data_IF_569570894604
#
_entry.id   IF_569570894604
#
_cell.length_a   1.000
_cell.length_b   1.000
_cell.length_c   1.000
_cell.angle_alpha   90.00
_cell.angle_beta   90.00
_cell.angle_gamma   90.00
#
_symmetry.space_group_name_H-M   'P 1'
#
loop_
_entity.id
_entity.type
_entity.pdbx_description
1 polymer ?
#
# COMPACT_ATOMS: atom_id res chain seq x y z
N UNK A 1 5.63 -25.58 -5.95
CA UNK A 1 5.17 -24.56 -5.79
C UNK A 1 5.48 -23.58 -4.60
N UNK A 2 6.20 -22.35 -4.91
CA UNK A 2 6.81 -21.35 -4.16
C UNK A 2 5.60 -20.33 -3.74
N UNK A 3 5.58 -20.63 -1.95
CA UNK A 3 4.45 -19.81 -1.49
C UNK A 3 4.55 -18.27 -2.32
N UNK A 4 4.06 -17.57 -1.88
CA UNK A 4 3.71 -15.89 -2.24
C UNK A 4 4.84 -15.53 -1.79
N UNK A 5 5.48 -14.55 -1.88
CA UNK A 5 6.75 -13.90 -1.86
C UNK A 5 6.80 -13.37 -0.59
N UNK A 6 5.33 -12.81 0.27
CA UNK A 6 5.22 -12.40 1.96
C UNK A 6 5.74 -13.46 2.52
N UNK A 7 5.52 -15.04 1.94
CA UNK A 7 5.67 -16.18 3.16
C UNK A 7 6.64 -16.92 2.93
N UNK A 8 7.40 -16.62 1.44
CA UNK A 8 8.81 -16.73 1.33
C UNK A 8 10.01 -15.72 2.40
N UNK A 9 9.34 -14.76 2.45
CA UNK A 9 9.92 -13.62 3.33
C UNK A 9 9.66 -13.89 4.91
N UNK A 10 8.28 -14.35 5.57
CA UNK A 10 7.91 -14.70 6.61
C UNK A 10 8.53 -16.07 7.04
N UNK A 11 9.12 -16.68 6.00
CA UNK A 11 9.78 -17.99 6.50
C UNK A 11 11.10 -18.55 6.40
N UNK A 12 11.88 -17.01 6.32
CA UNK A 12 13.34 -16.21 5.93
C UNK A 12 14.18 -17.29 4.69
N UNK A 13 13.02 -16.92 3.87
CA UNK A 13 13.86 -17.42 2.33
C UNK A 13 14.09 -16.25 1.43
N UNK A 14 13.49 -14.97 1.76
CA UNK A 14 14.09 -14.03 0.95
C UNK A 14 14.32 -12.92 2.08
N UNK A 15 15.10 -12.43 2.33
CA UNK A 15 16.44 -11.57 3.24
C UNK A 15 15.24 -10.39 3.01
N UNK A 16 14.64 -9.52 1.73
CA UNK A 16 13.95 -8.49 2.17
C UNK A 16 12.91 -8.51 1.57
N UNK A 17 11.94 -7.72 1.77
CA UNK A 17 10.40 -7.86 1.19
C UNK A 17 9.95 -6.53 1.52
N UNK A 18 9.19 -6.07 0.25
CA UNK A 18 8.64 -4.58 0.45
C UNK A 18 7.13 -5.00 0.50
N UNK A 19 6.59 -4.19 1.09
CA UNK A 19 4.98 -3.92 1.79
C UNK A 19 4.79 -2.84 2.75
N UNK A 20 3.72 -2.68 2.69
CA UNK A 20 3.19 -1.57 3.63
C UNK A 20 3.03 -2.41 4.84
N UNK A 21 2.17 -1.18 6.09
CA UNK A 21 2.03 -1.16 7.48
C UNK A 21 1.71 -2.80 8.09
N UNK A 22 1.16 -3.39 6.96
CA UNK A 22 0.62 -4.43 7.30
C UNK A 22 0.90 -5.66 7.15
N UNK A 23 2.64 -5.62 6.85
CA UNK A 23 3.50 -6.70 7.23
C UNK A 23 3.90 -7.47 9.20
N UNK A 24 3.30 -6.24 9.49
CA UNK A 24 3.33 -6.46 10.94
C UNK A 24 2.10 -7.82 11.82
N UNK A 25 1.27 -8.40 10.97
CA UNK A 25 0.79 -9.11 11.35
C UNK A 25 1.54 -10.21 10.94
N UNK A 26 2.74 -10.59 10.51
CA UNK A 26 3.53 -11.31 10.05
C UNK A 26 4.54 -11.80 11.38
N UNK A 27 4.43 -11.03 12.51
CA UNK A 27 5.38 -10.61 13.72
C UNK A 27 4.72 -12.42 14.40
N UNK A 28 3.67 -12.95 14.24
CA UNK A 28 3.52 -14.30 15.12
C UNK A 28 4.20 -15.42 13.88
N UNK A 29 4.18 -15.03 13.25
CA UNK A 29 4.34 -16.32 12.18
C UNK A 29 6.02 -16.22 12.19
N UNK A 30 6.78 -14.83 12.28
CA UNK A 30 8.47 -15.45 11.99
C UNK A 30 8.54 -15.49 13.34
N UNK A 31 8.07 -15.26 14.73
CA UNK A 31 8.35 -15.63 16.04
C UNK A 31 9.85 -15.22 16.37
N UNK A 32 10.36 -16.20 16.64
CA UNK A 32 11.90 -16.41 16.75
C UNK A 32 13.02 -16.96 15.69
N UNK A 33 12.05 -16.92 14.61
CA UNK A 33 13.37 -17.44 13.21
C UNK A 33 14.20 -16.48 12.91
N UNK A 34 14.06 -15.34 12.93
CA UNK A 34 14.92 -13.82 12.91
C UNK A 34 14.18 -12.21 13.18
N UNK A 35 15.15 -11.97 13.63
CA UNK A 35 14.70 -10.31 13.78
C UNK A 35 15.00 -9.67 12.57
N UNK A 36 13.13 -8.67 12.85
CA UNK A 36 13.36 -8.58 11.17
C UNK A 36 13.65 -6.02 11.79
N UNK A 37 13.47 -5.44 10.82
CA UNK A 37 13.23 -3.89 10.93
C UNK A 37 12.43 -3.49 9.30
N UNK A 38 12.14 -2.21 9.79
CA UNK A 38 11.75 -1.72 8.65
C UNK A 38 12.50 -0.48 8.12
N UNK A 39 12.43 0.09 6.96
CA UNK A 39 13.10 1.30 5.82
C UNK A 39 12.10 1.59 5.33
N UNK A 40 12.27 2.97 4.84
CA UNK A 40 11.84 3.47 3.54
C UNK A 40 12.55 2.89 2.58
N UNK A 41 11.69 3.28 1.49
CA UNK A 41 12.24 2.94 -0.08
C UNK A 41 13.27 3.89 -0.17
N UNK A 42 14.11 3.39 -1.24
CA UNK A 42 15.05 4.27 -1.56
C UNK A 42 14.79 5.38 -2.48
N UNK A 43 15.60 6.64 -2.09
CA UNK A 43 15.25 7.62 -2.46
C UNK A 43 15.68 7.81 -3.58
N UNK A 44 15.20 8.06 -4.85
CA UNK A 44 15.45 8.39 -6.22
C UNK A 44 16.18 9.50 -6.55
N UNK A 45 16.28 9.60 -8.06
CA UNK A 45 16.92 10.89 -8.54
C UNK A 45 16.46 11.90 -8.38
N UNK A 46 15.30 11.97 -7.99
CA UNK A 46 14.16 13.21 -7.73
C UNK A 46 14.14 13.81 -6.24
N UNK A 47 15.09 13.13 -5.25
CA UNK A 47 15.12 13.59 -3.95
C UNK A 47 14.14 13.01 -3.14
N UNK A 48 13.07 12.31 -3.69
CA UNK A 48 12.09 11.78 -2.52
C UNK A 48 12.00 10.03 -2.59
N UNK A 49 11.50 9.79 -1.50
CA UNK A 49 11.37 8.29 -1.03
C UNK A 49 9.97 7.45 -1.85
N UNK A 50 10.01 6.59 -2.96
CA UNK A 50 8.95 6.55 -3.22
C UNK A 50 7.82 5.84 -2.51
N UNK A 51 6.73 6.36 -1.68
CA UNK A 51 5.96 5.82 -1.21
C UNK A 51 4.49 6.77 -1.53
N UNK A 52 3.26 5.97 -0.99
CA UNK A 52 1.70 6.26 -1.67
C UNK A 52 1.23 6.20 -0.45
N UNK A 53 0.93 7.31 -0.21
CA UNK A 53 0.02 7.51 0.97
C UNK A 53 -1.45 7.03 0.19
N UNK A 54 -2.00 5.23 0.33
CA UNK A 54 -2.68 4.81 0.46
C UNK A 54 -3.88 5.09 1.69
N UNK A 55 -5.18 5.24 1.29
CA UNK A 55 -6.48 4.91 1.96
C UNK A 55 -7.11 4.14 1.97
N UNK A 56 -7.24 2.80 2.93
CA UNK A 56 -8.70 2.55 3.16
C UNK A 56 -10.01 2.95 3.05
N UNK A 57 -10.81 3.34 2.47
CA UNK A 57 -12.02 4.29 2.85
C UNK A 57 -13.43 3.24 3.29
N UNK A 58 -13.91 3.93 4.19
CA UNK A 58 -15.88 3.36 4.46
C UNK A 58 -16.46 4.39 3.64
N UNK A 59 -17.55 3.45 3.07
CA UNK A 59 -18.10 3.81 1.98
C UNK A 59 -19.87 3.90 2.32
N UNK A 60 -21.06 4.89 2.48
CA UNK A 60 -22.64 4.29 2.74
C UNK A 60 -22.55 4.39 1.54
N UNK A 61 -23.12 3.36 1.04
CA UNK A 61 -24.52 2.95 -0.21
C UNK A 61 -25.35 4.01 -0.63
N UNK A 62 -25.86 4.59 -1.34
CA UNK A 62 -26.82 5.15 -1.64
C UNK A 62 -28.63 4.11 -1.37
N UNK A 63 -28.09 3.17 -1.49
CA UNK A 63 -29.35 2.22 -0.76
C UNK A 63 -29.62 1.51 0.40
N UNK A 64 -28.66 2.80 1.74
CA UNK A 64 -29.28 2.09 2.32
C UNK A 64 -30.48 2.75 3.27
N UNK A 65 -30.67 1.56 3.87
CA UNK A 65 -32.18 1.93 4.73
C UNK A 65 -32.28 2.92 6.05
N UNK A 66 -30.75 3.03 6.40
CA UNK A 66 -30.29 4.26 7.54
C UNK A 66 -29.16 4.82 7.02
N UNK A 67 -28.99 5.55 6.02
CA UNK A 67 -27.50 6.43 6.07
C UNK A 67 -26.93 7.25 7.16
N UNK A 68 -28.09 8.08 8.07
CA UNK A 68 -27.14 8.72 8.68
C UNK A 68 -26.89 7.99 9.69
N UNK A 69 -27.15 6.83 10.15
CA UNK A 69 -26.79 6.26 11.16
C UNK A 69 -25.69 5.34 11.04
N UNK A 70 -25.50 4.59 9.74
CA UNK A 70 -24.62 3.91 8.67
C UNK A 70 -23.38 5.50 8.66
N UNK A 71 -23.81 6.56 8.51
CA UNK A 71 -22.36 7.63 8.46
C UNK A 71 -21.90 8.15 10.03
N UNK A 72 -22.72 8.00 11.20
CA UNK A 72 -22.31 7.90 12.08
C UNK A 72 -21.51 6.68 12.88
N UNK A 73 -21.94 5.26 12.31
CA UNK A 73 -21.04 4.13 12.32
C UNK A 73 -19.62 4.49 11.96
N UNK A 74 -19.76 4.79 10.57
CA UNK A 74 -18.50 5.16 9.79
C UNK A 74 -17.23 6.07 10.61
N UNK A 75 -17.70 7.09 11.41
CA UNK A 75 -17.54 8.21 11.78
C UNK A 75 -16.73 7.31 13.12
N UNK A 76 -17.58 6.82 13.77
CA UNK A 76 -16.52 5.66 15.14
C UNK A 76 -15.89 5.05 14.55
N UNK A 77 -16.16 4.22 13.52
CA UNK A 77 -14.73 3.24 12.74
C UNK A 77 -13.46 4.28 12.65
N UNK A 78 -13.74 5.29 12.10
CA UNK A 78 -12.63 6.20 11.73
C UNK A 78 -12.46 7.22 12.74
N UNK A 79 -12.67 7.10 14.00
CA UNK A 79 -12.40 7.84 15.14
C UNK A 79 -10.72 7.43 15.70
N UNK A 80 -10.22 8.45 16.53
CA UNK A 80 -8.58 8.17 16.54
C UNK A 80 -8.43 7.12 17.68
N UNK A 81 -9.68 6.89 18.10
CA UNK A 81 -9.86 5.24 19.43
C UNK A 81 -9.72 4.42 18.31
N UNK A 82 -10.63 4.05 17.40
CA UNK A 82 -10.73 2.90 16.34
C UNK A 82 -9.37 2.72 15.38
N UNK A 83 -8.78 3.85 15.26
CA UNK A 83 -7.28 4.07 14.18
C UNK A 83 -6.14 3.45 15.18
N UNK A 84 -6.01 3.56 16.48
CA UNK A 84 -5.05 3.30 17.19
C UNK A 84 -5.38 1.60 17.62
N UNK A 85 -6.35 1.55 18.03
CA UNK A 85 -6.77 0.04 17.89
C UNK A 85 -6.86 -0.99 16.78
N UNK A 86 -6.58 -0.34 15.38
CA UNK A 86 -6.35 -1.46 14.21
C UNK A 86 -5.02 -1.39 14.42
N UNK A 87 -3.96 -1.02 15.06
CA UNK A 87 -2.95 -0.66 14.92
C UNK A 87 -1.99 -1.43 16.09
N UNK A 88 -3.01 -1.86 16.87
CA UNK A 88 -2.62 -2.35 18.06
C UNK A 88 -3.41 -4.25 18.01
N UNK A 89 -4.16 -4.21 17.00
CA UNK A 89 -4.95 -5.42 17.21
C UNK A 89 -4.49 -6.12 15.47
N UNK A 90 -4.45 -5.15 14.50
CA UNK A 90 -3.85 -5.11 13.18
C UNK A 90 -2.85 -5.15 12.63
N UNK A 91 -2.63 -5.06 11.39
CA UNK A 91 -1.19 -4.84 10.64
C UNK A 91 -1.24 -3.03 10.07
N UNK A 92 -2.89 -2.62 9.61
CA UNK A 92 -2.80 -1.42 9.22
C UNK A 92 -2.92 -0.19 10.30
N UNK A 93 -3.14 1.02 10.11
CA UNK A 93 -3.76 1.96 11.09
C UNK A 93 -4.24 2.73 10.45
N UNK A 94 -4.96 3.74 11.50
CA UNK A 94 -6.08 4.53 11.36
C UNK A 94 -4.77 5.49 10.31
N UNK A 95 -5.52 6.19 9.24
CA UNK A 95 -4.86 7.31 8.39
C UNK A 95 -4.47 8.63 8.98
N UNK A 96 -5.19 8.86 10.39
CA UNK A 96 -4.86 10.16 10.73
C UNK A 96 -3.70 10.67 11.56
N UNK A 97 -3.31 11.44 11.52
CA UNK A 97 -1.64 11.95 12.62
C UNK A 97 -1.58 11.63 13.27
N UNK A 98 -3.05 11.93 14.31
CA UNK A 98 -3.06 11.73 15.39
C UNK A 98 -3.12 10.41 15.78
N UNK A 99 -3.70 9.28 14.83
CA UNK A 99 -3.09 8.06 14.90
C UNK A 99 -2.11 7.33 15.00
N UNK A 100 -1.52 7.14 13.77
CA UNK A 100 0.17 6.64 13.45
C UNK A 100 0.95 7.56 14.48
N UNK A 101 0.72 8.75 14.51
CA UNK A 101 1.40 9.09 15.60
C UNK A 101 1.66 9.07 16.84
N UNK A 102 0.38 8.18 17.68
CA UNK A 102 0.06 7.67 19.24
C UNK A 102 1.24 7.29 19.60
N UNK A 103 1.37 7.54 21.03
CA UNK A 103 2.62 6.96 21.81
C UNK A 103 2.31 5.44 22.06
N UNK A 104 1.05 5.01 21.78
CA UNK A 104 1.02 3.45 21.88
C UNK A 104 1.72 2.49 20.66
N UNK A 105 1.24 2.93 19.80
CA UNK A 105 1.72 2.80 18.21
C UNK A 105 3.17 2.94 18.22
N UNK A 106 3.79 3.74 18.95
CA UNK A 106 5.48 4.85 18.62
C UNK A 106 6.27 3.68 18.92
N UNK A 107 5.91 2.89 20.53
CA UNK A 107 6.58 1.64 21.60
C UNK A 107 7.17 0.83 20.50
N UNK A 108 6.50 0.72 19.21
CA UNK A 108 7.14 -0.56 18.41
C UNK A 108 8.05 -0.13 17.21
N UNK A 109 9.01 -0.16 17.31
CA UNK A 109 10.01 0.45 16.61
C UNK A 109 9.81 0.43 14.95
N UNK A 110 9.20 -0.61 14.53
CA UNK A 110 9.04 -0.49 12.94
C UNK A 110 7.69 0.71 12.91
N UNK A 111 7.08 1.12 13.90
CA UNK A 111 6.01 2.14 13.48
C UNK A 111 6.56 3.36 13.75
N UNK A 112 7.64 4.23 14.34
CA UNK A 112 8.38 5.19 13.63
C UNK A 112 9.02 5.06 12.82
N UNK A 113 9.59 4.27 12.19
CA UNK A 113 9.96 4.12 10.49
C UNK A 113 8.17 4.52 9.96
N UNK A 114 7.46 4.12 10.23
CA UNK A 114 6.04 4.24 9.37
C UNK A 114 5.42 5.23 9.23
N UNK A 115 5.30 5.81 10.18
CA UNK A 115 5.60 7.52 10.70
C UNK A 115 5.95 8.81 10.10
N UNK A 116 7.60 8.45 10.08
CA UNK A 116 8.36 9.06 8.71
C UNK A 116 8.31 8.53 7.42
N UNK A 117 7.78 7.69 7.02
CA UNK A 117 7.09 7.47 5.87
C UNK A 117 6.03 8.42 5.32
N UNK A 118 4.97 8.02 6.16
CA UNK A 118 3.31 8.91 6.13
C UNK A 118 3.40 10.09 6.62
N UNK A 119 4.56 10.77 6.99
CA UNK A 119 4.65 12.26 7.22
C UNK A 119 4.91 12.59 5.93
N UNK A 120 5.88 11.72 5.09
CA UNK A 120 6.56 12.49 3.68
C UNK A 120 6.07 11.72 2.76
N UNK A 121 4.87 10.94 2.62
CA UNK A 121 4.33 10.55 1.55
C UNK A 121 4.09 11.19 0.73
N UNK A 122 3.78 10.49 -0.56
CA UNK A 122 3.59 11.12 -1.85
C UNK A 122 2.18 11.36 -2.21
N UNK A 123 1.72 12.36 -2.71
CA UNK A 123 -0.04 11.81 -2.88
C UNK A 123 -0.39 10.85 -3.90
N UNK A 124 -1.39 9.75 -3.80
CA UNK A 124 -1.77 8.73 -4.74
C UNK A 124 -2.35 9.33 -5.95
N UNK A 125 -1.91 8.44 -6.93
CA UNK A 125 -1.83 8.40 -8.51
C UNK A 125 -2.96 7.66 -8.84
N UNK A 126 -4.26 8.32 -8.70
CA UNK A 126 -5.50 7.73 -9.18
C UNK A 126 -5.52 7.83 -10.70
N UNK A 127 -5.82 6.68 -11.73
CA UNK A 127 -6.64 7.08 -12.94
C UNK A 127 -7.48 8.10 -12.88
N UNK A 128 -7.78 8.81 -13.58
CA UNK A 128 -8.46 10.14 -13.97
C UNK A 128 -10.20 9.52 -14.10
N UNK A 129 -10.02 8.37 -14.67
CA UNK A 129 -10.95 7.79 -15.48
C UNK A 129 -11.46 6.42 -14.59
N UNK A 130 -11.13 6.46 -13.71
CA UNK A 130 -11.37 5.46 -12.07
C UNK A 130 -10.69 3.88 -13.47
N UNK A 131 -10.33 3.82 -14.13
CA UNK A 131 -9.92 2.15 -14.54
C UNK A 131 -8.84 1.48 -13.91
N UNK A 132 -8.20 2.00 -13.07
CA UNK A 132 -7.25 1.85 -11.99
C UNK A 132 -6.53 0.48 -12.08
N UNK A 133 -7.81 -0.60 -12.13
CA UNK A 133 -7.29 -2.04 -12.32
C UNK A 133 -7.18 -2.31 -13.60
N UNK A 134 -7.77 -2.25 -14.47
CA UNK A 134 -7.60 -2.52 -15.72
C UNK A 134 -6.25 -1.84 -16.10
N UNK A 135 -5.97 -0.73 -15.96
CA UNK A 135 -4.46 0.05 -16.00
C UNK A 135 -3.28 -0.93 -15.58
N UNK A 136 -3.01 -1.27 -14.25
CA UNK A 136 -2.28 -1.44 -13.27
C UNK A 136 -2.42 -3.05 -13.39
N UNK A 137 -3.12 -3.88 -14.11
CA UNK A 137 -3.24 -5.57 -14.82
C UNK A 137 -2.85 -4.79 -16.48
N UNK A 138 -2.76 -4.04 -17.13
CA UNK A 138 -2.11 -4.17 -18.20
C UNK A 138 -0.72 -3.79 -17.86
N UNK A 139 -0.24 -2.75 -16.97
CA UNK A 139 1.12 -2.37 -16.33
C UNK A 139 1.69 -4.05 -15.89
N UNK A 140 1.42 -4.88 -15.38
CA UNK A 140 2.06 -6.23 -14.44
C UNK A 140 1.88 -6.86 -16.04
N UNK A 141 1.29 -7.04 -17.13
CA UNK A 141 1.09 -8.15 -17.96
C UNK A 141 2.53 -7.70 -18.99
N UNK A 142 2.29 -6.09 -19.36
CA UNK A 142 3.26 -5.29 -20.12
C UNK A 142 4.99 -5.15 -19.67
N UNK A 143 4.84 -5.40 -18.80
CA UNK A 143 5.93 -5.20 -17.73
C UNK A 143 6.46 -6.97 -17.57
N UNK A 144 6.09 -8.09 -17.86
CA UNK A 144 6.71 -9.46 -17.93
C UNK A 144 7.72 -9.50 -19.06
N UNK A 145 7.54 -9.54 -20.02
CA UNK A 145 8.47 -9.90 -21.08
C UNK A 145 10.08 -9.06 -20.31
N UNK A 146 9.93 -7.84 -19.41
CA UNK A 146 11.33 -7.46 -18.95
C UNK A 146 11.80 -8.03 -18.03
N UNK A 147 10.62 -8.57 -17.06
CA UNK A 147 11.00 -9.14 -15.99
C UNK A 147 11.92 -10.61 -16.13
N UNK A 148 11.23 -11.30 -17.87
CA UNK A 148 11.77 -12.24 -18.10
C UNK A 148 12.78 -12.24 -18.44
N UNK A 149 13.39 -11.00 -18.56
CA UNK A 149 14.76 -11.02 -19.17
C UNK A 149 14.66 -10.88 -21.18
N UNK A 150 13.72 -11.16 -21.47
CA UNK A 150 13.26 -11.20 -22.68
C UNK A 150 12.75 -10.03 -23.64
N UNK A 151 13.14 -8.52 -23.34
CA UNK A 151 12.91 -7.22 -23.37
C UNK A 151 14.28 -6.18 -22.40
N UNK A 152 14.66 -4.86 -22.73
CA UNK A 152 15.31 -4.11 -22.77
C UNK A 152 14.37 -3.04 -21.80
N UNK A 153 14.82 -2.44 -21.14
CA UNK A 153 13.95 -1.08 -20.66
C UNK A 153 14.58 -0.19 -21.65
N UNK A 154 14.54 -0.03 -22.63
CA UNK A 154 14.53 1.04 -23.63
C UNK A 154 13.60 1.88 -23.79
N UNK A 155 14.39 3.36 -24.49
CA UNK A 155 12.94 4.27 -24.19
C UNK A 155 11.70 3.63 -25.54
N UNK A 156 11.89 2.96 -26.46
CA UNK A 156 10.91 2.53 -27.30
C UNK A 156 9.57 1.34 -26.31
N UNK A 157 10.37 0.74 -25.64
CA UNK A 157 9.61 -0.23 -24.72
C UNK A 157 8.72 0.47 -23.91
N UNK A 158 9.81 1.11 -22.82
CA UNK A 158 8.64 1.86 -21.93
C UNK A 158 7.93 2.96 -22.75
N UNK A 159 7.87 3.73 -23.79
CA UNK A 159 6.93 4.34 -24.63
C UNK A 159 5.27 3.69 -25.12
N UNK A 160 6.13 2.37 -25.46
CA UNK A 160 4.78 1.22 -25.58
C UNK A 160 3.78 0.94 -24.90
N UNK A 161 4.38 1.13 -23.62
CA UNK A 161 3.98 0.77 -22.49
C UNK A 161 2.94 1.68 -22.01
N UNK A 162 3.79 3.17 -22.20
CA UNK A 162 3.12 4.25 -21.66
C UNK A 162 1.46 4.20 -22.62
N UNK A 163 1.47 4.43 -23.91
CA UNK A 163 0.79 4.21 -25.00
C UNK A 163 -0.62 3.19 -24.91
N UNK A 164 -0.02 2.31 -24.40
CA UNK A 164 -1.62 1.24 -24.42
C UNK A 164 -1.59 1.65 -22.72
N UNK A 165 -1.05 2.29 -21.59
CA UNK A 165 -1.76 2.47 -20.70
C UNK A 165 -2.64 3.95 -21.18
N UNK A 166 -2.23 4.75 -21.58
CA UNK A 166 -3.26 5.74 -21.92
C UNK A 166 -4.07 5.48 -23.07
N UNK A 167 -4.39 5.14 -23.68
CA UNK A 167 -5.59 4.02 -24.44
C UNK A 167 -6.55 3.63 -23.58
N UNK A 168 -6.00 3.14 -22.19
CA UNK A 168 -6.79 2.72 -21.25
C UNK A 168 -7.43 4.10 -20.06
N UNK A 169 -6.39 5.04 -20.24
CA UNK A 169 -6.99 6.13 -19.71
C UNK A 169 -8.04 6.72 -20.10
N UNK A 170 -7.62 7.04 -21.59
CA UNK A 170 -8.47 7.69 -22.52
C UNK A 170 -10.11 7.08 -22.50
N UNK A 171 -10.44 5.80 -22.20
CA UNK A 171 -11.62 5.55 -22.01
C UNK A 171 -12.59 6.23 -21.28
N UNK A 172 -13.82 6.88 -21.39
CA UNK A 172 -14.66 6.83 -20.52
C UNK A 172 -15.15 6.29 -19.38
N UNK A 173 -15.13 6.85 -18.26
CA UNK A 173 -15.67 6.72 -17.00
C UNK A 173 -16.48 5.81 -17.19
N UNK A 174 -16.87 4.10 -15.73
CA UNK A 174 -17.41 3.65 -16.38
C UNK A 174 -18.77 3.53 -15.26
#
# INVERSE_FOLDING_TARGET
MVGSDRDMWATGTLGLFQGGTSVSVLDSTIGDKFEWMAVGNAVGPGGVGGSDYEVDAYCVTTTSEHPNEAFEWVQYLCSQESGVLLGIIGGTVGGRPDVYGSEELLKVPYRQVFKEIMDNAQDSRITSNWRQEEAEKAFTQLTQPLWAGNEQPTEAFVDSIASQIQDIMDQPRP
#
